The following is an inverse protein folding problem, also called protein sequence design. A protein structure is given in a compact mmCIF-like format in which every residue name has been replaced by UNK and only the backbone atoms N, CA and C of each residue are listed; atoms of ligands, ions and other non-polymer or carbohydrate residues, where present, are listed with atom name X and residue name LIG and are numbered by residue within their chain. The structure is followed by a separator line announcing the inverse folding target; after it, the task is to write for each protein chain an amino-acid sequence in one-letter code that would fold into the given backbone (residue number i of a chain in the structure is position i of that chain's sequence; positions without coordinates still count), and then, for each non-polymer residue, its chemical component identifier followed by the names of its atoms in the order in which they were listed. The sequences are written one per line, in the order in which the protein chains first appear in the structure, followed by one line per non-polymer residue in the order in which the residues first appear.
data_IF_326373764688
#
_entry.id   IF_326373764688
#
_cell.length_a   1.000
_cell.length_b   1.000
_cell.length_c   1.000
_cell.angle_alpha   90.00
_cell.angle_beta   90.00
_cell.angle_gamma   90.00
#
_symmetry.space_group_name_H-M   'P 1'
#
loop_
_entity.id
_entity.type
_entity.pdbx_description
1 polymer ?
#
# COMPACT_ATOMS: atom_id res chain seq x y z
N UNK A 1 -2.59 -6.20 16.00
CA UNK A 1 -1.67 -5.86 16.80
C UNK A 1 -2.13 -5.84 18.52
N UNK A 2 -2.47 -4.58 18.71
CA UNK A 2 -3.00 -4.30 20.10
C UNK A 2 -4.59 -5.06 20.40
N UNK A 3 -5.23 -4.94 19.12
CA UNK A 3 -6.70 -6.26 19.32
C UNK A 3 -6.08 -7.83 19.86
N UNK A 4 -4.75 -8.41 19.46
CA UNK A 4 -4.12 -9.32 19.62
C UNK A 4 -3.01 -9.22 20.92
N UNK A 5 -3.04 -8.66 21.57
CA UNK A 5 -1.69 -8.38 22.82
C UNK A 5 -0.46 -8.44 22.07
N UNK A 6 -0.11 -8.39 20.96
CA UNK A 6 1.19 -8.56 20.05
C UNK A 6 1.95 -6.96 20.48
N UNK A 7 2.63 -7.06 21.06
CA UNK A 7 3.89 -5.84 21.03
C UNK A 7 4.61 -5.95 19.16
N UNK A 8 4.19 -4.57 19.39
CA UNK A 8 4.74 -4.25 17.99
C UNK A 8 6.13 -3.94 17.98
N UNK A 9 6.57 -3.45 18.54
CA UNK A 9 8.16 -3.39 18.46
C UNK A 9 8.83 -4.33 18.86
N UNK A 10 8.78 -5.39 19.19
CA UNK A 10 9.07 -6.62 19.15
C UNK A 10 8.90 -7.46 17.81
N UNK A 11 7.29 -7.60 17.03
CA UNK A 11 6.70 -8.40 15.98
C UNK A 11 7.00 -7.47 14.54
N UNK A 12 7.11 -6.45 14.98
CA UNK A 12 7.51 -6.07 13.47
C UNK A 12 9.25 -6.32 12.91
N UNK A 13 9.52 -6.60 11.80
CA UNK A 13 10.65 -6.89 10.86
C UNK A 13 11.26 -5.13 11.01
N UNK A 14 10.30 -4.29 10.60
CA UNK A 14 10.76 -2.86 10.56
C UNK A 14 10.05 -2.13 10.79
N UNK A 15 9.88 -1.08 11.75
CA UNK A 15 9.03 -0.01 12.14
C UNK A 15 9.57 2.08 11.77
N UNK A 16 8.35 2.13 11.46
CA UNK A 16 8.43 3.95 10.75
C UNK A 16 8.09 4.32 12.17
N UNK A 17 8.65 5.48 12.32
CA UNK A 17 8.81 6.36 13.86
C UNK A 17 7.57 7.32 13.92
N UNK A 18 6.71 7.34 12.66
CA UNK A 18 5.65 7.49 12.84
C UNK A 18 4.04 7.38 12.61
N UNK A 19 4.68 5.41 12.38
CA UNK A 19 3.21 4.61 12.64
C UNK A 19 2.96 4.37 13.06
N UNK A 20 1.23 4.25 13.61
CA UNK A 20 0.72 4.17 12.48
C UNK A 20 -0.23 5.59 11.70
N UNK A 21 0.30 6.38 12.53
CA UNK A 21 -0.38 8.00 12.02
C UNK A 21 0.10 8.69 10.49
N UNK A 22 1.24 8.15 10.51
CA UNK A 22 1.89 8.65 9.17
C UNK A 22 0.99 7.89 8.11
N UNK A 23 0.71 6.59 8.03
CA UNK A 23 -0.37 6.13 6.88
C UNK A 23 -1.89 6.16 7.05
N UNK A 24 -2.41 6.61 7.66
CA UNK A 24 -3.67 7.36 7.95
C UNK A 24 -3.82 9.38 7.21
N UNK A 25 -2.67 9.41 7.68
CA UNK A 25 -2.47 11.05 6.77
C UNK A 25 -1.79 10.93 5.05
N UNK A 26 -1.21 10.10 4.63
CA UNK A 26 -0.62 9.56 3.46
C UNK A 26 -2.01 8.98 3.01
N UNK A 27 -3.12 8.36 3.13
CA UNK A 27 -4.14 7.68 2.64
C UNK A 27 -4.85 9.33 2.86
N UNK A 28 -5.73 10.20 3.71
CA UNK A 28 -6.08 11.25 3.68
C UNK A 28 -5.93 12.23 2.61
N UNK A 29 -4.36 12.34 2.25
CA UNK A 29 -4.01 12.98 1.27
C UNK A 29 -4.50 12.65 0.11
N UNK A 30 -3.92 11.70 -0.08
CA UNK A 30 -3.94 10.76 -1.53
C UNK A 30 -6.13 10.95 -2.00
N UNK A 31 -6.86 10.35 -1.06
CA UNK A 31 -7.92 10.62 -1.02
C UNK A 31 -8.13 12.07 -1.26
N UNK A 32 -7.97 13.07 -1.05
CA UNK A 32 -8.30 14.70 -1.02
C UNK A 32 -7.82 14.76 -2.78
N UNK A 33 -6.44 14.60 -2.91
CA UNK A 33 -5.65 14.35 -3.98
C UNK A 33 -6.47 13.61 -4.93
N UNK A 34 -7.09 13.33 -4.66
CA UNK A 34 -7.43 12.31 -5.77
C UNK A 34 -8.97 12.84 -6.37
N UNK A 35 -9.72 13.47 -5.59
CA UNK A 35 -10.62 14.17 -6.25
C UNK A 35 -10.18 15.65 -7.14
N UNK A 36 -9.12 16.14 -6.00
CA UNK A 36 -8.75 17.84 -6.26
C UNK A 36 -7.94 17.63 -7.74
N UNK A 37 -7.31 16.50 -8.52
CA UNK A 37 -7.22 16.81 -9.81
C UNK A 37 -7.43 16.71 -11.08
N UNK A 38 -9.02 17.06 -11.17
CA UNK A 38 -9.79 17.16 -11.82
C UNK A 38 -10.23 18.04 -11.98
N UNK A 39 -10.40 19.39 -11.04
CA UNK A 39 -10.72 20.47 -10.79
C UNK A 39 -11.53 21.43 -12.00
N UNK A 40 -10.06 21.56 -12.68
CA UNK A 40 -10.07 22.24 -13.64
C UNK A 40 -11.28 22.17 -14.77
N UNK A 41 -11.38 20.47 -14.95
CA UNK A 41 -12.81 20.62 -16.03
C UNK A 41 -14.18 21.25 -15.63
N UNK A 42 -13.78 21.30 -13.98
CA UNK A 42 -15.19 22.35 -13.64
C UNK A 42 -15.08 24.11 -14.00
N UNK A 43 -14.11 24.51 -14.77
CA UNK A 43 -13.65 26.01 -14.53
C UNK A 43 -14.79 26.41 -15.74
N UNK A 44 -15.25 27.06 -15.89
CA UNK A 44 -15.90 28.16 -17.06
C UNK A 44 -14.93 28.47 -18.61
N UNK A 45 -15.70 27.56 -19.46
CA UNK A 45 -14.85 27.47 -20.42
C UNK A 45 -13.73 26.28 -20.65
N UNK A 46 -13.17 25.57 -19.81
CA UNK A 46 -12.54 24.39 -19.94
C UNK A 46 -13.54 22.84 -19.93
N UNK A 47 -14.48 23.05 -19.96
CA UNK A 47 -15.45 21.71 -19.99
C UNK A 47 -15.05 21.03 -21.74
N UNK A 48 -14.30 19.64 -21.00
CA UNK A 48 -13.86 18.41 -22.27
C UNK A 48 -14.83 17.43 -21.36
N UNK A 49 -15.53 16.30 -22.06
CA UNK A 49 -16.01 15.37 -21.60
C UNK A 49 -14.95 14.71 -21.92
N UNK A 50 -14.16 14.44 -22.32
CA UNK A 50 -12.61 13.61 -22.67
C UNK A 50 -11.49 13.82 -21.29
N UNK A 51 -11.24 14.93 -21.21
CA UNK A 51 -11.10 15.29 -19.66
C UNK A 51 -10.92 14.60 -18.61
N UNK A 52 -12.86 14.41 -18.76
CA UNK A 52 -13.62 14.22 -17.66
C UNK A 52 -13.87 12.82 -17.37
N UNK A 53 -14.12 12.23 -18.15
CA UNK A 53 -13.52 10.93 -18.18
C UNK A 53 -12.31 10.33 -18.13
N UNK A 54 -11.22 10.75 -18.66
CA UNK A 54 -10.16 10.45 -18.51
C UNK A 54 -9.69 10.65 -16.63
N UNK A 55 -10.41 12.00 -15.75
CA UNK A 55 -9.60 11.99 -14.65
C UNK A 55 -10.57 11.28 -13.86
N UNK A 56 -12.20 11.30 -13.94
CA UNK A 56 -12.82 10.60 -13.03
C UNK A 56 -13.73 9.31 -13.47
N UNK A 57 -13.34 9.05 -14.32
CA UNK A 57 -13.68 7.17 -14.77
C UNK A 57 -13.26 6.47 -14.78
N UNK A 58 -12.17 6.52 -14.20
CA UNK A 58 -11.09 5.48 -13.90
C UNK A 58 -11.09 5.30 -12.43
N UNK A 59 -11.33 6.43 -11.11
CA UNK A 59 -11.66 6.60 -10.39
C UNK A 59 -13.67 5.99 -9.91
N UNK A 60 -13.88 5.80 -10.47
CA UNK A 60 -15.15 5.55 -10.68
C UNK A 60 -15.54 4.31 -10.80
N UNK A 61 -14.98 3.76 -12.32
CA UNK A 61 -14.60 2.11 -12.87
C UNK A 61 -14.11 1.08 -11.13
N UNK A 62 -12.64 1.35 -10.91
CA UNK A 62 -11.94 1.29 -9.83
C UNK A 62 -12.73 0.82 -8.58
N UNK A 63 -13.71 2.03 -8.76
CA UNK A 63 -14.50 1.60 -7.01
C UNK A 63 -16.51 0.89 -7.48
N UNK A 64 -16.35 0.94 -8.36
CA UNK A 64 -17.77 0.22 -8.99
C UNK A 64 -16.83 -1.56 -8.87
N UNK A 65 -15.94 -1.70 -9.11
CA UNK A 65 -15.56 -3.55 -9.39
C UNK A 65 -14.81 -3.53 -7.68
N UNK A 66 -14.79 -2.82 -7.22
CA UNK A 66 -14.22 -2.85 -5.55
C UNK A 66 -15.47 -3.19 -5.12
N UNK A 67 -16.42 -2.31 -5.32
CA UNK A 67 -17.47 -2.22 -4.64
C UNK A 67 -18.79 -3.50 -5.07
N UNK A 68 -18.70 -3.49 -6.14
CA UNK A 68 -19.43 -4.51 -6.58
C UNK A 68 -18.81 -5.88 -6.79
N UNK A 69 -17.91 -6.37 -6.60
CA UNK A 69 -17.41 -7.27 -6.33
C UNK A 69 -17.56 -7.99 -4.55
N UNK A 70 -17.59 -6.77 -3.72
CA UNK A 70 -17.80 -6.99 -2.40
C UNK A 70 -19.13 -7.20 -2.13
N UNK A 71 -20.04 -6.51 -2.73
CA UNK A 71 -21.48 -6.88 -2.85
C UNK A 71 -21.97 -7.75 -3.54
N UNK A 72 -21.20 -8.46 -4.32
CA UNK A 72 -21.36 -9.60 -5.15
C UNK A 72 -20.86 -10.52 -4.56
N UNK A 73 -20.08 -10.78 -4.24
CA UNK A 73 -19.64 -12.35 -3.44
C UNK A 73 -19.63 -11.73 -1.87
N UNK A 74 -19.92 -10.84 -1.28
CA UNK A 74 -20.14 -10.27 0.34
C UNK A 74 -19.39 -11.02 1.22
N UNK A 75 -17.94 -10.38 0.43
CA UNK A 75 -16.64 -11.09 1.47
C UNK A 75 -16.40 -10.38 2.50
N UNK A 76 -16.49 -10.85 3.67
CA UNK A 76 -15.98 -10.74 5.48
C UNK A 76 -15.48 -9.51 5.52
N UNK A 77 -15.49 -8.49 6.55
CA UNK A 77 -14.60 -7.39 6.36
C UNK A 77 -14.11 -8.50 8.38
N UNK A 78 -12.82 -8.34 8.08
CA UNK A 78 -12.45 -8.98 9.26
C UNK A 78 -12.14 -8.45 10.20
N UNK A 79 -12.42 -8.68 11.65
CA UNK A 79 -11.74 -8.19 12.51
C UNK A 79 -10.44 -7.70 12.72
N UNK A 80 -9.77 -6.90 13.56
CA UNK A 80 -8.42 -6.91 13.52
C UNK A 80 -7.58 -8.45 14.74
N UNK A 81 -8.87 -9.13 15.53
CA UNK A 81 -9.06 -9.69 16.62
C UNK A 81 -8.99 -11.30 15.85
N UNK A 82 -9.43 -11.49 14.56
CA UNK A 82 -9.43 -13.05 13.81
C UNK A 82 -8.50 -12.87 13.05
N UNK A 83 -7.84 -11.59 12.28
CA UNK A 83 -6.54 -12.07 11.40
C UNK A 83 -5.75 -12.90 11.85
N UNK A 84 -4.98 -13.89 11.57
CA UNK A 84 -3.94 -14.16 11.67
C UNK A 84 -2.82 -14.11 11.19
N UNK A 85 -1.65 -13.49 12.17
CA UNK A 85 -0.51 -13.34 11.79
C UNK A 85 0.26 -14.22 12.30
N UNK A 86 0.22 -15.37 12.65
CA UNK A 86 1.28 -16.28 13.25
C UNK A 86 1.77 -17.91 12.12
N UNK A 87 0.40 -18.04 11.94
CA UNK A 87 0.75 -19.25 10.97
C UNK A 87 1.40 -19.54 10.16
N UNK A 88 2.08 -19.12 9.40
CA UNK A 88 2.96 -19.03 8.45
C UNK A 88 4.35 -17.94 8.69
N UNK A 89 4.19 -17.74 9.48
CA UNK A 89 5.34 -16.17 10.16
C UNK A 89 6.49 -16.70 9.75
N UNK A 90 7.13 -17.81 10.19
CA UNK A 90 8.27 -19.23 10.41
C UNK A 90 8.27 -18.94 8.70
N UNK A 91 7.78 -19.71 8.23
CA UNK A 91 7.96 -20.19 6.67
C UNK A 91 8.63 -18.42 5.65
N UNK A 92 7.96 -17.52 5.93
CA UNK A 92 7.90 -16.11 5.70
C UNK A 92 9.80 -15.45 6.20
N UNK A 93 9.60 -16.08 7.48
CA UNK A 93 10.82 -15.45 8.01
C UNK A 93 12.23 -16.37 6.99
N UNK A 94 12.14 -17.61 6.87
CA UNK A 94 13.27 -18.37 6.16
C UNK A 94 13.08 -18.23 4.74
N UNK A 95 12.27 -17.87 4.40
CA UNK A 95 11.85 -17.37 2.18
C UNK A 95 13.09 -15.98 2.52
N UNK A 96 12.76 -15.13 3.59
CA UNK A 96 13.07 -13.64 3.35
C UNK A 96 14.63 -13.87 4.24
N UNK A 97 15.18 -14.66 4.61
CA UNK A 97 16.42 -15.30 5.19
C UNK A 97 17.29 -15.73 3.79
N UNK A 98 16.69 -16.53 3.06
CA UNK A 98 17.15 -17.35 1.95
C UNK A 98 17.16 -16.12 0.96
N UNK A 99 16.52 -15.82 0.41
CA UNK A 99 16.58 -14.38 -0.39
C UNK A 99 17.77 -13.66 -0.08
N UNK A 100 17.97 -12.89 1.65
CA UNK A 100 18.51 -12.21 1.52
C UNK A 100 20.31 -12.86 0.95
N UNK A 101 20.17 -14.02 1.78
CA UNK A 101 21.86 -14.68 1.76
C UNK A 101 21.79 -14.86 0.22
N UNK A 102 21.06 -15.35 -0.71
CA UNK A 102 20.68 -15.29 -2.17
C UNK A 102 21.75 -14.09 -3.10
N UNK A 103 20.92 -12.51 -2.28
CA UNK A 103 21.50 -11.18 -2.61
C UNK A 103 22.67 -10.75 -2.10
N UNK A 104 23.06 -11.52 -1.13
CA UNK A 104 24.65 -11.00 -0.91
C UNK A 104 25.31 -11.78 -1.15
N UNK A 105 25.32 -13.08 -1.43
CA UNK A 105 26.20 -13.99 -2.33
C UNK A 105 26.43 -13.49 -3.58
N UNK A 106 25.40 -12.48 -4.43
CA UNK A 106 25.69 -12.38 -6.07
C UNK A 106 26.87 -11.72 -6.17
N UNK A 107 27.90 -11.92 -6.92
CA UNK A 107 28.86 -10.83 -7.40
C UNK A 107 28.88 -9.40 -6.91
N UNK A 108 28.70 -9.00 -6.23
CA UNK A 108 28.82 -6.95 -6.83
C UNK A 108 29.98 -6.77 -7.71
N UNK A 109 29.55 -6.01 -8.79
CA UNK A 109 30.96 -5.52 -9.97
C UNK A 109 31.07 -3.98 -8.90
N UNK A 110 32.18 -3.30 -9.05
CA UNK A 110 32.77 -1.92 -8.69
C UNK A 110 31.14 -1.26 -9.09
N UNK A 111 30.23 -1.06 -10.23
CA UNK A 111 29.44 -0.07 -10.22
C UNK A 111 28.75 -0.24 -9.21
N UNK A 112 28.34 -1.45 -8.83
CA UNK A 112 27.28 -2.08 -8.29
C UNK A 112 27.23 -1.39 -6.44
N UNK A 113 28.92 -1.58 -6.00
CA UNK A 113 28.86 -1.31 -4.80
C UNK A 113 28.66 0.48 -4.95
N UNK A 114 29.43 1.44 -5.99
CA UNK A 114 28.90 2.30 -5.84
C UNK A 114 27.60 3.17 -5.46
N UNK A 115 26.95 2.30 -6.35
CA UNK A 115 25.58 2.64 -6.47
C UNK A 115 24.69 2.23 -5.36
N UNK A 116 25.22 1.37 -4.25
CA UNK A 116 24.40 1.01 -2.91
C UNK A 116 24.55 1.93 -1.83
N UNK A 117 25.79 3.24 -2.10
CA UNK A 117 26.44 3.52 -1.34
C UNK A 117 25.64 5.03 -0.95
N UNK A 118 25.06 5.33 -2.39
CA UNK A 118 24.70 6.22 -2.94
C UNK A 118 22.72 6.62 -2.75
N UNK A 119 22.64 5.91 -3.13
CA UNK A 119 20.94 5.12 -2.75
C UNK A 119 21.08 4.05 -1.52
#
# INVERSE_FOLDING_TARGET
MKAQDIDRETFLPVRSRFQPYAGYWAFCCAFIFLWVQGYAVFLSGNWSTATFIFNYGIIALAGSIGLGWKLFKKTRFHRASEVDLVSHLYFFDILTEHYRHEREAAPQNFKDRILAKIF
#
